data_IF_719787412607
#
_entry.id   IF_719787412607
#
_cell.length_a   1.000
_cell.length_b   1.000
_cell.length_c   1.000
_cell.angle_alpha   90.00
_cell.angle_beta   90.00
_cell.angle_gamma   90.00
#
_symmetry.space_group_name_H-M   'P 1'
#
loop_
_entity.id
_entity.type
_entity.pdbx_description
1 polymer ?
#
# COMPACT_ATOMS: atom_id res chain seq x y z
N UNK A 1 -12.14 11.93 15.46
CA UNK A 1 -11.10 11.16 15.86
C UNK A 1 -10.25 11.55 14.67
N UNK A 2 -8.99 11.22 15.05
CA UNK A 2 -7.57 11.13 14.12
C UNK A 2 -8.07 10.45 12.32
N UNK A 3 -7.70 10.57 11.64
CA UNK A 3 -8.64 10.16 10.00
C UNK A 3 -7.47 9.12 9.87
N UNK A 4 -5.88 8.98 10.67
CA UNK A 4 -5.38 7.69 10.52
C UNK A 4 -5.68 6.58 11.34
N UNK A 5 -6.68 6.92 12.51
CA UNK A 5 -6.81 5.73 13.56
C UNK A 5 -8.43 5.33 12.87
N UNK A 6 -9.30 6.36 12.34
CA UNK A 6 -10.39 5.31 11.57
C UNK A 6 -9.96 4.64 10.47
N UNK A 7 -8.93 5.05 9.45
CA UNK A 7 -8.63 3.90 8.51
C UNK A 7 -7.83 2.64 9.57
N UNK A 8 -6.85 2.51 10.08
CA UNK A 8 -6.29 1.31 10.87
C UNK A 8 -7.44 0.29 11.39
N UNK A 9 -8.22 1.45 12.18
CA UNK A 9 -9.85 0.79 12.79
C UNK A 9 -10.06 -0.30 11.43
N UNK A 10 -10.32 0.52 10.30
CA UNK A 10 -11.45 -0.77 9.25
C UNK A 10 -10.32 -1.74 8.78
N UNK A 11 -8.94 -1.62 8.84
CA UNK A 11 -7.88 -2.32 8.62
C UNK A 11 -7.90 -3.73 9.20
N UNK A 12 -8.29 -3.21 10.58
CA UNK A 12 -8.77 -4.00 11.93
C UNK A 12 -9.84 -4.85 11.79
N UNK A 13 -10.82 -4.25 11.65
CA UNK A 13 -12.30 -4.68 11.42
C UNK A 13 -12.11 -5.80 10.30
N UNK A 14 -11.72 -5.51 9.16
CA UNK A 14 -11.19 -6.54 7.83
C UNK A 14 -10.01 -6.83 8.25
N UNK A 15 -9.49 -7.67 9.05
CA UNK A 15 -8.50 -8.22 8.87
C UNK A 15 -7.27 -7.68 8.21
N UNK A 16 -7.56 -7.01 7.65
CA UNK A 16 -6.62 -6.46 6.53
C UNK A 16 -4.55 -6.49 7.61
N UNK A 17 -3.87 -6.81 6.70
CA UNK A 17 -2.50 -6.96 7.73
C UNK A 17 -2.36 -5.27 6.97
N UNK A 18 -1.33 -5.03 7.65
CA UNK A 18 -0.41 -3.62 7.30
C UNK A 18 0.35 -3.38 7.81
N UNK A 19 1.26 -2.49 7.15
CA UNK A 19 2.28 -1.69 7.61
C UNK A 19 2.41 -0.33 8.12
N UNK A 20 2.93 0.59 8.82
CA UNK A 20 2.99 2.50 9.04
C UNK A 20 4.41 2.56 8.53
N UNK A 21 4.25 3.72 8.17
CA UNK A 21 5.32 4.06 7.37
C UNK A 21 5.10 5.54 7.63
N UNK A 22 6.61 6.48 7.39
CA UNK A 22 6.61 7.25 7.09
C UNK A 22 7.57 7.93 6.19
N UNK A 23 7.28 7.90 5.35
CA UNK A 23 7.86 8.64 3.76
C UNK A 23 8.22 10.22 3.58
N UNK A 24 7.03 10.78 3.87
CA UNK A 24 7.01 12.20 3.89
C UNK A 24 6.42 12.89 5.07
N UNK A 25 7.02 14.01 5.19
CA UNK A 25 6.88 15.24 6.57
C UNK A 25 5.66 15.15 6.94
N UNK A 26 4.71 15.52 6.32
CA UNK A 26 3.24 15.97 6.16
C UNK A 26 2.07 14.51 6.22
N UNK A 27 2.67 13.43 5.88
CA UNK A 27 1.77 12.15 5.65
C UNK A 27 2.26 10.87 6.60
N UNK A 28 1.27 9.87 7.38
CA UNK A 28 1.71 8.74 7.79
C UNK A 28 0.73 7.96 6.43
N UNK A 29 1.73 6.82 6.21
CA UNK A 29 2.00 5.98 5.08
C UNK A 29 1.49 4.82 5.71
N UNK A 30 0.22 3.90 5.35
CA UNK A 30 0.14 2.53 5.49
C UNK A 30 -0.30 2.26 4.63
N UNK A 31 0.67 0.98 4.32
CA UNK A 31 0.78 -0.27 3.21
C UNK A 31 0.17 -1.46 3.22
N UNK A 32 -1.12 -1.77 2.94
CA UNK A 32 -1.80 -2.88 3.47
C UNK A 32 -1.80 -3.89 1.96
N UNK A 33 -1.74 -5.12 2.65
CA UNK A 33 -1.62 -6.50 1.36
C UNK A 33 -2.99 -6.65 1.15
N UNK A 34 -3.56 -7.29 0.10
CA UNK A 34 -4.78 -7.99 0.36
C UNK A 34 -4.59 -9.02 -1.10
N UNK A 35 -5.30 -9.71 -1.04
CA UNK A 35 -5.22 -10.88 -2.36
C UNK A 35 -5.40 -10.11 -3.64
N UNK A 36 -4.09 -10.44 -4.64
CA UNK A 36 -4.04 -10.02 -5.74
C UNK A 36 -3.41 -7.79 -5.83
N UNK A 37 -3.51 -7.77 -4.79
CA UNK A 37 -3.40 -6.52 -4.40
C UNK A 37 -2.60 -5.94 -3.05
N UNK A 38 -1.91 -4.60 -3.49
CA UNK A 38 -0.91 -3.79 -2.57
C UNK A 38 -1.45 -2.75 -2.86
N UNK A 39 -2.17 -1.99 -1.38
CA UNK A 39 -2.67 -0.38 -1.53
C UNK A 39 -1.64 0.34 -0.61
N UNK A 40 -1.51 1.13 -1.29
CA UNK A 40 -0.99 2.45 -0.09
C UNK A 40 -1.38 3.43 -0.08
N UNK A 41 -2.31 3.96 1.10
CA UNK A 41 -2.86 4.78 1.91
C UNK A 41 -2.30 5.64 2.56
N UNK A 42 -1.72 7.01 1.90
CA UNK A 42 -1.11 8.43 2.91
C UNK A 42 -2.40 8.96 3.21
N UNK A 43 -1.99 9.27 5.12
CA UNK A 43 -3.10 10.24 5.31
C UNK A 43 -2.45 11.19 5.79
N UNK A 44 -2.88 12.79 5.31
CA UNK A 44 -2.22 13.91 5.59
C UNK A 44 -2.34 14.63 6.58
N UNK A 45 -1.75 15.27 7.32
CA UNK A 45 -1.52 16.14 8.66
C UNK A 45 -3.25 16.80 8.36
N UNK A 46 -3.78 17.31 7.68
CA UNK A 46 -5.01 18.01 7.31
C UNK A 46 -6.20 17.18 7.75
N UNK A 47 -5.88 16.03 7.51
CA UNK A 47 -6.69 14.71 7.25
C UNK A 47 -6.98 14.61 5.97
N UNK A 48 -6.41 14.98 4.82
CA UNK A 48 -6.82 14.66 3.37
C UNK A 48 -6.15 12.67 3.04
N UNK A 49 -6.61 12.11 2.59
CA UNK A 49 -6.23 10.90 2.40
C UNK A 49 -6.01 10.56 0.45
N UNK A 50 -4.90 10.22 0.80
CA UNK A 50 -4.76 9.56 -1.01
C UNK A 50 -4.56 8.19 -0.44
N UNK A 51 -4.95 7.45 -1.83
CA UNK A 51 -5.05 5.90 -1.95
C UNK A 51 -4.71 5.58 -3.89
N UNK A 52 -3.48 4.75 -3.53
CA UNK A 52 -2.81 4.23 -4.58
C UNK A 52 -3.07 2.83 -4.65
N UNK A 53 -3.31 2.10 -5.29
CA UNK A 53 -3.69 0.72 -5.82
C UNK A 53 -3.00 -0.10 -6.75
N UNK A 54 -1.98 -0.92 -6.48
CA UNK A 54 -1.09 -2.25 -6.83
C UNK A 54 -1.87 -3.22 -7.73
N UNK A 55 -2.02 -3.57 -8.59
CA UNK A 55 -2.25 -4.84 -8.57
C UNK A 55 -1.58 -5.76 -9.16
N UNK A 56 -1.39 -7.22 -9.08
CA UNK A 56 -0.90 -7.82 -9.28
C UNK A 56 -1.53 -9.48 -9.86
N UNK A 57 -1.22 -10.31 -10.42
CA UNK A 57 -1.98 -11.81 -10.48
C UNK A 57 -1.74 -12.49 -9.58
N UNK A 58 -0.72 -12.42 -9.13
CA UNK A 58 -0.24 -13.47 -7.92
C UNK A 58 0.33 -14.81 -8.71
N UNK A 59 1.08 -14.80 -10.19
CA UNK A 59 1.79 -15.46 -10.93
C UNK A 59 3.21 -15.71 -9.80
N UNK A 60 3.33 -17.23 -10.24
CA UNK A 60 4.66 -17.60 -9.66
C UNK A 60 5.58 -17.78 -10.38
N UNK A 61 6.18 -16.49 -10.62
CA UNK A 61 7.42 -16.27 -12.18
C UNK A 61 8.56 -17.21 -11.74
N UNK A 62 9.44 -16.95 -13.04
CA UNK A 62 11.33 -17.40 -13.00
C UNK A 62 11.73 -16.79 -12.48
N UNK A 63 13.36 -16.35 -12.05
CA UNK A 63 14.23 -15.22 -12.28
C UNK A 63 14.05 -14.00 -13.35
N UNK A 64 13.99 -14.98 -14.52
CA UNK A 64 13.78 -14.20 -16.03
C UNK A 64 13.14 -12.83 -15.95
N UNK A 65 11.69 -12.49 -15.10
CA UNK A 65 11.05 -11.79 -14.98
C UNK A 65 11.86 -10.79 -13.83
N UNK A 66 13.10 -10.63 -13.58
CA UNK A 66 13.63 -9.97 -12.71
C UNK A 66 14.43 -9.04 -13.89
N UNK A 67 14.99 -10.05 -14.80
CA UNK A 67 15.86 -9.23 -16.15
C UNK A 67 15.27 -7.96 -17.08
N UNK A 68 13.60 -8.36 -16.98
CA UNK A 68 12.66 -7.34 -17.91
C UNK A 68 12.33 -6.49 -17.18
N UNK A 69 12.18 -6.48 -15.21
CA UNK A 69 12.04 -5.67 -14.69
C UNK A 69 13.08 -4.68 -14.76
N UNK A 70 14.30 -4.94 -14.72
CA UNK A 70 15.80 -4.14 -14.38
C UNK A 70 15.84 -3.50 -15.95
N UNK A 71 15.20 -3.97 -17.11
CA UNK A 71 15.83 -3.26 -18.03
C UNK A 71 14.63 -2.06 -18.62
N UNK A 72 13.02 -2.10 -17.88
CA UNK A 72 12.60 -0.97 -17.67
C UNK A 72 11.59 -1.09 -19.02
N UNK A 73 11.52 -2.50 -19.52
CA UNK A 73 10.21 -2.58 -20.55
C UNK A 73 9.43 -2.44 -20.52
N UNK A 74 8.51 -1.64 -20.60
CA UNK A 74 6.68 -1.83 -20.59
C UNK A 74 5.89 -2.68 -21.51
#
# INVERSE_FOLDING_TARGET
MSKVFEILKRLDNAKVHYFIGRYRPDTIDITATVVGERVEISVFDDDHVEISRFLGSEDVLDEGVLDEILRGDE
#
